data_IF_497037361088
#
_entry.id   IF_497037361088
#
_cell.length_a   1.000
_cell.length_b   1.000
_cell.length_c   1.000
_cell.angle_alpha   90.00
_cell.angle_beta   90.00
_cell.angle_gamma   90.00
#
_symmetry.space_group_name_H-M   'P 1'
#
loop_
_entity.id
_entity.type
_entity.pdbx_description
1 polymer ?
#
# COMPACT_ATOMS: atom_id res chain seq x y z
N UNK A 1 9.84 20.86 -18.16
CA UNK A 1 10.71 19.95 -17.62
C UNK A 1 10.70 18.53 -18.46
N UNK A 2 12.09 18.46 -19.26
CA UNK A 2 12.04 17.10 -19.48
C UNK A 2 12.17 15.96 -18.71
N UNK A 3 11.18 14.93 -18.77
CA UNK A 3 10.59 14.11 -17.98
C UNK A 3 11.45 12.53 -18.64
N UNK A 4 12.41 12.02 -17.48
CA UNK A 4 13.23 10.74 -18.52
C UNK A 4 12.13 10.18 -19.34
N UNK A 5 12.72 9.33 -20.33
CA UNK A 5 11.32 8.90 -21.37
C UNK A 5 10.77 7.38 -20.51
N UNK A 6 11.77 7.05 -19.35
CA UNK A 6 11.12 5.58 -18.41
C UNK A 6 9.69 6.72 -17.58
N UNK A 7 10.24 7.37 -16.78
CA UNK A 7 8.92 8.00 -16.05
C UNK A 7 7.62 8.61 -16.77
N UNK A 8 7.53 8.76 -17.89
CA UNK A 8 6.52 9.40 -18.43
C UNK A 8 6.03 7.60 -19.52
N UNK A 9 6.82 6.86 -19.90
CA UNK A 9 6.14 5.67 -20.16
C UNK A 9 5.35 5.08 -18.85
N UNK A 10 5.65 5.56 -17.40
CA UNK A 10 4.94 4.64 -15.93
C UNK A 10 3.83 5.90 -16.50
N UNK A 11 3.73 6.72 -16.43
CA UNK A 11 2.40 7.56 -16.50
C UNK A 11 1.48 7.14 -16.97
N UNK A 12 1.85 7.20 -18.25
CA UNK A 12 1.25 6.51 -19.87
C UNK A 12 0.00 5.28 -19.77
N UNK A 13 1.13 4.04 -19.14
CA UNK A 13 0.81 3.02 -18.72
C UNK A 13 -0.44 3.17 -17.48
N UNK A 14 -0.03 4.06 -16.48
CA UNK A 14 -1.10 4.62 -15.84
C UNK A 14 -2.66 4.86 -15.98
N UNK A 15 -2.47 5.90 -17.64
CA UNK A 15 -3.22 6.36 -17.93
C UNK A 15 -4.24 5.80 -18.26
N UNK A 16 -3.43 4.55 -19.34
CA UNK A 16 -4.06 3.73 -20.34
C UNK A 16 -4.90 2.66 -19.41
N UNK A 17 -4.19 2.48 -18.14
CA UNK A 17 -5.04 1.51 -17.24
C UNK A 17 -6.34 2.02 -16.62
N UNK A 18 -6.20 3.18 -16.09
CA UNK A 18 -6.95 3.98 -15.35
C UNK A 18 -8.59 4.02 -16.33
N UNK A 19 -7.89 4.29 -17.84
CA UNK A 19 -9.24 4.75 -18.73
C UNK A 19 -9.90 3.10 -19.31
N UNK A 20 -9.01 2.57 -19.50
CA UNK A 20 -9.63 1.14 -19.83
C UNK A 20 -10.51 0.51 -18.63
N UNK A 21 -10.22 0.46 -17.56
CA UNK A 21 -10.89 -0.30 -16.71
C UNK A 21 -11.59 0.60 -15.72
N UNK A 22 -11.57 1.93 -16.19
CA UNK A 22 -13.25 3.01 -15.42
C UNK A 22 -14.29 2.19 -15.95
N UNK A 23 -15.22 2.08 -14.79
CA UNK A 23 -15.19 3.52 -13.43
C UNK A 23 -14.30 2.33 -12.11
N UNK A 24 -13.94 0.95 -12.32
CA UNK A 24 -13.94 0.08 -11.66
C UNK A 24 -12.65 0.58 -11.05
N UNK A 25 -11.55 1.75 -12.26
CA UNK A 25 -10.20 2.09 -11.56
C UNK A 25 -10.81 3.41 -10.63
N UNK A 26 -11.45 3.73 -10.01
CA UNK A 26 -11.68 4.61 -8.98
C UNK A 26 -12.57 4.10 -8.30
N UNK A 27 -13.50 3.32 -8.25
CA UNK A 27 -14.78 2.86 -7.46
C UNK A 27 -13.89 1.62 -6.50
N UNK A 28 -12.66 0.84 -6.91
CA UNK A 28 -11.87 -0.39 -6.25
C UNK A 28 -11.11 0.74 -5.21
N UNK A 29 -10.14 1.81 -5.27
CA UNK A 29 -9.42 2.83 -4.17
C UNK A 29 -10.14 3.28 -3.40
N UNK A 30 -11.24 3.61 -3.70
CA UNK A 30 -12.57 4.39 -2.79
C UNK A 30 -12.99 3.10 -1.71
N UNK A 31 -13.53 1.72 -2.10
CA UNK A 31 -13.87 0.20 -1.67
C UNK A 31 -12.51 0.25 -0.36
N UNK A 32 -11.22 0.24 -0.89
CA UNK A 32 -10.19 0.12 -0.39
C UNK A 32 -9.51 0.93 0.57
N UNK A 33 -9.70 2.46 0.14
CA UNK A 33 -10.26 3.62 1.35
C UNK A 33 -10.50 3.70 2.50
N UNK A 34 -12.10 3.03 1.99
CA UNK A 34 -13.37 3.39 3.15
C UNK A 34 -12.75 1.75 4.15
N UNK A 35 -12.59 1.18 3.54
CA UNK A 35 -12.23 -0.56 4.25
C UNK A 35 -11.13 -0.51 5.15
N UNK A 36 -10.35 -0.11 4.50
CA UNK A 36 -9.13 0.06 5.38
C UNK A 36 -9.25 1.20 6.59
N UNK A 37 -9.93 2.56 6.46
CA UNK A 37 -10.01 2.53 7.38
C UNK A 37 -10.93 2.61 8.20
N UNK A 38 -11.95 2.02 8.34
CA UNK A 38 -12.78 1.20 9.46
C UNK A 38 -12.23 0.31 9.59
N UNK A 39 -11.28 -0.73 9.52
CA UNK A 39 -10.32 -1.87 9.42
C UNK A 39 -9.74 -1.05 10.36
N UNK A 40 -8.72 0.00 10.62
CA UNK A 40 -7.52 1.17 11.44
C UNK A 40 -8.79 0.99 12.41
N UNK A 41 -9.97 1.96 12.49
CA UNK A 41 -10.41 2.78 13.81
C UNK A 41 -10.88 1.62 14.28
N UNK A 42 -11.23 0.46 14.01
CA UNK A 42 -11.79 -1.22 14.58
C UNK A 42 -10.78 -1.80 15.36
N UNK A 43 -9.44 -1.76 14.60
CA UNK A 43 -8.44 -2.19 15.02
C UNK A 43 -7.46 -1.82 16.69
N UNK A 44 -7.52 -0.16 16.39
CA UNK A 44 -7.13 0.56 17.57
C UNK A 44 -8.14 0.90 18.36
N UNK A 45 -9.37 0.65 18.24
CA UNK A 45 -10.29 1.01 19.33
C UNK A 45 -10.44 -0.24 20.24
N UNK A 46 -10.19 -1.51 19.88
CA UNK A 46 -9.91 -2.65 20.95
C UNK A 46 -8.89 -3.76 20.24
N UNK A 47 -7.25 -3.36 20.48
CA UNK A 47 -6.55 -3.92 19.81
C UNK A 47 -6.21 -5.60 20.50
N UNK A 48 -6.60 -6.64 19.46
CA UNK A 48 -6.35 -7.74 19.52
C UNK A 48 -6.03 -8.85 18.39
N UNK A 49 -5.47 -9.80 18.19
CA UNK A 49 -5.10 -11.00 17.31
C UNK A 49 -6.22 -10.85 15.97
N UNK A 50 -7.14 -10.97 16.49
CA UNK A 50 -8.04 -11.05 15.25
C UNK A 50 -8.45 -10.17 14.60
N UNK A 51 -8.74 -8.67 15.32
CA UNK A 51 -9.25 -7.82 14.30
C UNK A 51 -7.74 -7.22 13.89
N UNK A 52 -6.44 -7.71 14.41
CA UNK A 52 -5.18 -7.09 13.33
C UNK A 52 -4.88 -8.26 12.33
N UNK A 53 -5.69 -9.53 12.50
CA UNK A 53 -5.75 -10.30 11.59
C UNK A 53 -6.56 -10.05 10.55
N UNK A 54 -8.14 -9.58 10.65
CA UNK A 54 -8.70 -8.84 9.29
C UNK A 54 -7.78 -7.34 8.56
N UNK A 55 -7.35 -6.58 9.45
CA UNK A 55 -6.54 -5.21 8.96
C UNK A 55 -5.46 -6.13 8.09
N UNK A 56 -4.30 -6.89 8.35
CA UNK A 56 -3.56 -7.72 7.73
C UNK A 56 -4.03 -8.43 6.21
N UNK A 57 -5.06 -9.68 6.32
CA UNK A 57 -5.84 -10.00 5.89
C UNK A 57 -6.45 -9.12 4.17
N UNK A 58 -6.42 -7.62 4.90
CA UNK A 58 -7.07 -6.41 3.86
C UNK A 58 -6.17 -6.19 3.38
N UNK A 59 -5.03 -5.68 3.66
CA UNK A 59 -4.04 -5.10 3.09
C UNK A 59 -3.20 -6.07 2.51
N UNK A 60 -3.09 -7.42 2.93
CA UNK A 60 -2.97 -8.45 1.96
C UNK A 60 -3.34 -8.43 0.54
N UNK A 61 -4.86 -8.41 0.83
CA UNK A 61 -5.67 -8.31 -0.94
C UNK A 61 -5.36 -7.12 -1.20
N UNK A 62 -5.02 -6.17 -0.80
CA UNK A 62 -4.36 -4.87 -1.52
C UNK A 62 -3.69 -5.05 -2.24
N UNK A 63 -2.70 -5.66 -1.60
CA UNK A 63 -1.22 -5.88 -2.63
C UNK A 63 -1.19 -6.97 -3.38
N UNK A 64 -2.25 -7.47 -3.29
CA UNK A 64 -2.50 -8.77 -4.06
C UNK A 64 -3.20 -8.22 -5.41
N UNK A 65 -4.41 -7.57 -5.29
CA UNK A 65 -4.86 -6.46 -6.32
C UNK A 65 -3.83 -5.59 -6.92
N UNK A 66 -2.76 -5.05 -6.38
CA UNK A 66 -2.13 -3.94 -7.00
C UNK A 66 -1.07 -4.98 -7.79
N UNK A 67 0.06 -5.97 -7.28
CA UNK A 67 0.32 -7.10 -7.98
C UNK A 67 -0.08 -7.59 -9.46
N UNK A 68 -1.86 -7.56 -9.28
CA UNK A 68 -2.35 -7.94 -10.73
C UNK A 68 -2.86 -6.54 -11.63
N UNK A 69 -2.31 -5.46 -10.90
CA UNK A 69 -2.91 -4.16 -11.74
C UNK A 69 -1.79 -3.86 -12.74
N UNK A 70 -0.36 -3.80 -11.39
CA UNK A 70 1.45 -3.60 -12.33
C UNK A 70 0.99 -4.57 -13.56
N UNK A 71 0.75 -6.20 -13.39
CA UNK A 71 1.23 -6.90 -14.01
C UNK A 71 0.37 -6.08 -15.44
N UNK A 72 -1.05 -5.88 -15.20
CA UNK A 72 -1.69 -5.88 -16.39
C UNK A 72 -1.44 -4.42 -17.62
N UNK A 73 -0.59 -3.72 -16.63
CA UNK A 73 -0.51 -2.01 -16.89
C UNK A 73 0.50 -2.20 -18.11
N UNK A 74 1.67 -2.74 -16.86
CA UNK A 74 3.27 -2.25 -17.20
C UNK A 74 3.90 -3.62 -18.06
N UNK A 75 2.85 -4.94 -18.31
CA UNK A 75 3.68 -5.72 -19.02
C UNK A 75 3.84 -5.08 -20.59
N UNK A 76 3.22 -4.44 -20.83
CA UNK A 76 3.70 -3.95 -22.41
C UNK A 76 4.58 -2.84 -22.66
N UNK A 77 5.07 -2.85 -22.00
CA UNK A 77 6.74 -1.52 -21.48
C UNK A 77 7.25 -2.22 -21.29
N UNK A 78 7.47 -3.56 -20.17
CA UNK A 78 8.46 -3.97 -19.37
C UNK A 78 8.25 -5.04 -18.86
N UNK A 79 8.50 -5.95 -19.58
CA UNK A 79 8.14 -7.53 -19.12
C UNK A 79 8.69 -7.87 -17.83
N UNK A 80 9.83 -7.52 -17.92
CA UNK A 80 10.85 -7.72 -16.94
C UNK A 80 10.73 -7.35 -15.48
N UNK A 81 10.97 -6.08 -15.55
CA UNK A 81 10.71 -4.84 -14.69
C UNK A 81 9.22 -5.55 -13.69
N UNK A 82 7.91 -5.36 -14.38
CA UNK A 82 6.66 -5.73 -14.52
C UNK A 82 6.40 -6.90 -13.69
N UNK A 83 6.64 -8.13 -14.26
CA UNK A 83 7.05 -9.30 -13.37
C UNK A 83 7.79 -9.18 -11.95
N UNK A 84 8.88 -8.27 -12.19
CA UNK A 84 9.72 -8.42 -10.59
C UNK A 84 8.56 -7.43 -9.92
N UNK A 85 8.15 -6.39 -10.13
CA UNK A 85 7.41 -5.93 -8.96
C UNK A 85 6.19 -6.38 -9.02
N UNK A 86 5.50 -7.67 -9.80
CA UNK A 86 4.30 -8.06 -9.29
C UNK A 86 4.46 -8.93 -8.69
N UNK A 87 5.51 -9.80 -8.70
CA UNK A 87 5.90 -11.00 -7.68
C UNK A 87 6.59 -10.86 -6.31
N UNK A 88 6.80 -8.95 -6.31
CA UNK A 88 7.22 -8.29 -5.20
C UNK A 88 6.28 -8.09 -4.57
N UNK A 89 5.26 -7.26 -5.03
CA UNK A 89 3.84 -7.45 -4.03
C UNK A 89 3.10 -8.28 -3.71
N UNK A 90 3.09 -9.70 -4.35
CA UNK A 90 2.61 -10.87 -4.02
C UNK A 90 3.55 -11.36 -3.23
N UNK A 91 4.68 -11.55 -2.89
CA UNK A 91 5.58 -11.83 -2.00
C UNK A 91 4.69 -10.94 -0.22
N UNK A 92 5.07 -9.56 0.00
CA UNK A 92 4.12 -8.87 0.66
C UNK A 92 2.63 -9.39 0.88
N UNK A 93 1.89 -9.40 0.28
CA UNK A 93 0.65 -9.91 0.25
C UNK A 93 0.67 -11.85 1.30
N UNK A 94 1.87 -12.47 0.18
CA UNK A 94 2.05 -13.85 0.88
C UNK A 94 2.05 -13.28 2.61
N UNK A 95 3.25 -12.53 3.13
CA UNK A 95 3.54 -12.23 4.08
C UNK A 95 2.85 -11.64 5.04
N UNK A 96 1.95 -10.88 4.55
CA UNK A 96 0.37 -10.63 5.68
C UNK A 96 -0.26 -11.19 5.49
N UNK A 97 -0.62 -12.62 5.13
CA UNK A 97 -1.59 -13.68 4.82
C UNK A 97 -0.98 -14.44 5.98
N UNK A 98 0.17 -14.80 6.10
CA UNK A 98 0.95 -15.59 6.78
C UNK A 98 0.81 -15.33 8.12
N UNK A 99 1.09 -14.05 8.42
CA UNK A 99 0.97 -12.99 9.57
C UNK A 99 -0.33 -12.80 9.97
N UNK A 100 -1.78 -13.39 9.45
CA UNK A 100 -3.46 -13.24 9.58
C UNK A 100 -3.15 -14.48 10.17
N UNK A 101 -3.10 -15.28 9.52
CA UNK A 101 -3.81 -16.88 9.85
C UNK A 101 -2.43 -17.75 10.56
N UNK A 102 -1.17 -17.53 10.42
CA UNK A 102 -0.69 -18.53 10.83
C UNK A 102 0.40 -18.32 11.88
N UNK A 103 0.92 -17.24 11.33
CA UNK A 103 2.31 -16.48 12.98
C UNK A 103 1.74 -15.85 13.43
N UNK A 104 0.44 -15.03 13.26
CA UNK A 104 0.02 -14.22 14.91
C UNK A 104 0.73 -13.53 15.52
N UNK A 105 1.67 -12.82 15.25
CA UNK A 105 2.58 -12.28 16.20
C UNK A 105 2.18 -10.45 15.91
N UNK A 106 2.02 -10.19 14.99
CA UNK A 106 1.83 -8.52 14.47
C UNK A 106 0.69 -7.81 14.89
N UNK A 107 0.64 -7.29 16.19
CA UNK A 107 -0.78 -6.69 16.60
C UNK A 107 -0.69 -5.52 16.47
N UNK A 108 -1.86 -4.84 15.86
CA UNK A 108 -1.96 -3.33 15.45
C UNK A 108 -1.96 -2.57 16.42
N UNK A 109 -1.49 -1.06 17.20
CA UNK A 109 -2.50 -0.28 18.06
C UNK A 109 -1.36 0.83 17.83
N UNK A 110 -1.94 2.05 18.63
CA UNK A 110 -1.88 3.09 18.31
C UNK A 110 -0.69 3.27 19.44
N UNK A 111 1.09 3.39 18.79
CA UNK A 111 2.18 3.43 20.03
C UNK A 111 1.90 4.18 21.27
N UNK A 112 2.72 4.11 21.98
CA UNK A 112 2.31 4.63 23.49
C UNK A 112 3.81 5.58 23.36
N UNK A 113 4.89 5.63 22.52
CA UNK A 113 5.80 6.83 22.48
C UNK A 113 4.82 7.92 21.55
N UNK A 114 4.88 9.20 21.82
CA UNK A 114 4.49 9.57 21.18
C UNK A 114 4.95 10.32 19.39
N UNK A 115 6.44 10.08 19.71
CA UNK A 115 7.24 10.23 18.45
C UNK A 115 6.58 9.02 17.52
N UNK A 116 6.56 8.10 17.74
CA UNK A 116 6.32 6.67 16.74
C UNK A 116 4.81 6.89 16.48
N UNK A 117 4.13 7.18 17.44
CA UNK A 117 2.61 7.77 17.08
C UNK A 117 2.02 8.71 15.83
N UNK A 118 3.22 9.77 16.30
CA UNK A 118 2.63 10.93 15.01
C UNK A 118 3.64 10.73 13.89
N UNK A 119 4.36 9.61 13.89
CA UNK A 119 5.04 9.24 12.46
C UNK A 119 4.18 8.24 12.00
N UNK A 120 3.48 6.88 12.79
CA UNK A 120 2.67 6.25 12.01
C UNK A 120 1.50 7.13 11.64
N UNK A 121 0.82 7.95 12.31
CA UNK A 121 -0.13 8.96 11.88
C UNK A 121 0.01 9.42 10.26
N UNK A 122 0.85 10.07 10.66
CA UNK A 122 1.21 10.81 9.34
C UNK A 122 1.74 10.01 8.51
N UNK A 123 2.02 9.06 8.43
CA UNK A 123 2.43 7.89 7.20
C UNK A 123 1.30 7.29 6.77
N UNK A 124 0.44 6.69 7.68
CA UNK A 124 -1.13 6.11 7.07
C UNK A 124 -2.13 7.24 6.62
N UNK A 125 -1.91 8.66 7.02
CA UNK A 125 -2.47 10.14 6.39
C UNK A 125 -1.68 10.02 5.31
N UNK A 126 -0.60 10.31 4.61
CA UNK A 126 0.57 10.37 3.87
C UNK A 126 0.24 9.84 2.80
N UNK A 127 -0.11 8.22 2.66
CA UNK A 127 -0.33 6.98 1.96
C UNK A 127 -1.92 7.44 1.68
N UNK A 128 -2.84 7.56 2.28
CA UNK A 128 -4.45 7.85 2.08
C UNK A 128 -4.91 8.87 1.14
N UNK A 129 -4.37 10.34 1.67
CA UNK A 129 -4.61 11.62 1.11
C UNK A 129 -3.47 12.27 0.53
N UNK A 130 -2.61 12.83 1.64
CA UNK A 130 -1.25 13.61 1.12
C UNK A 130 -0.40 12.75 -0.27
N UNK A 131 -0.28 12.00 -0.88
CA UNK A 131 0.11 11.63 -1.97
C UNK A 131 -0.59 12.49 -3.16
N UNK A 132 -1.74 11.72 -2.96
CA UNK A 132 -2.95 12.16 -3.80
C UNK A 132 -2.92 13.67 -4.10
N UNK A 133 -3.14 14.52 -3.04
CA UNK A 133 -2.76 15.57 -2.94
C UNK A 133 -1.53 16.39 -3.46
N UNK A 134 -1.13 15.44 -3.06
CA UNK A 134 1.11 16.01 -4.10
C UNK A 134 0.76 15.63 -5.53
N UNK A 135 0.08 14.95 -6.02
CA UNK A 135 -0.02 14.52 -7.24
C UNK A 135 -0.86 15.59 -8.00
N UNK A 136 -1.59 15.91 -7.69
CA UNK A 136 -2.81 17.01 -8.26
C UNK A 136 -1.98 18.09 -7.84
N UNK A 137 -1.32 18.86 -6.63
CA UNK A 137 -0.39 19.99 -7.23
C UNK A 137 0.66 20.01 -7.78
N UNK A 138 1.24 18.41 -8.24
CA UNK A 138 2.40 18.67 -8.96
C UNK A 138 1.49 18.64 -11.10
N UNK A 139 0.38 18.30 -10.86
CA UNK A 139 0.51 18.78 -12.35
C UNK A 139 -0.40 17.34 -12.79
N UNK A 140 -0.37 16.43 -12.31
CA UNK A 140 -0.77 15.08 -12.50
C UNK A 140 -2.60 14.84 -12.37
N UNK A 141 -3.41 14.99 -13.22
CA UNK A 141 -4.83 15.00 -13.03
C UNK A 141 -4.91 13.33 -12.92
N UNK A 142 -6.41 13.16 -13.06
CA UNK A 142 -7.03 12.43 -13.53
C UNK A 142 -6.41 11.78 -15.13
N UNK A 143 -6.36 11.15 -16.35
CA UNK A 143 -6.10 9.64 -15.58
C UNK A 143 -4.90 9.46 -15.42
N UNK A 144 -4.16 10.38 -15.00
CA UNK A 144 -2.63 9.91 -14.53
C UNK A 144 -1.72 9.67 -13.27
N UNK A 145 -3.68 9.54 -12.07
CA UNK A 145 -2.92 9.78 -10.83
C UNK A 145 -3.20 8.47 -10.61
N UNK A 146 -2.13 8.00 -9.34
CA UNK A 146 -1.83 6.72 -8.48
C UNK A 146 -2.90 6.97 -7.18
N UNK A 147 -3.97 6.10 -7.42
CA UNK A 147 -4.72 6.20 -6.05
C UNK A 147 -4.22 5.11 -4.93
N UNK A 148 -4.87 5.45 -3.64
CA UNK A 148 -4.79 4.17 -2.62
C UNK A 148 -5.17 2.77 -3.01
N UNK A 149 -4.48 1.72 -2.92
CA UNK A 149 -4.69 0.38 -3.52
C UNK A 149 -3.58 0.06 -4.69
N UNK A 150 -3.22 1.15 -5.00
CA UNK A 150 -2.27 1.07 -6.03
C UNK A 150 -0.46 1.69 -5.34
N UNK A 151 0.40 1.18 -5.85
CA UNK A 151 1.96 2.17 -5.66
C UNK A 151 2.42 2.36 -4.37
N UNK A 152 3.45 3.49 -4.98
CA UNK A 152 3.60 4.50 -3.23
C UNK A 152 2.75 4.48 -2.66
N UNK A 153 1.57 4.93 -2.47
CA UNK A 153 0.45 5.34 -1.06
C UNK A 153 0.79 4.25 -0.57
N UNK A 154 -0.45 2.65 -0.80
CA UNK A 154 -0.22 2.24 -0.35
C UNK A 154 0.97 2.02 0.65
N UNK A 155 2.04 1.60 -0.41
CA UNK A 155 3.49 1.34 0.59
C UNK A 155 3.72 2.14 1.89
N UNK A 156 3.61 3.62 1.90
CA UNK A 156 3.87 4.74 3.05
C UNK A 156 2.54 4.15 3.49
N UNK A 157 1.38 3.70 3.57
CA UNK A 157 0.56 3.90 4.42
C UNK A 157 0.89 1.95 5.10
N UNK A 158 1.18 1.20 4.46
CA UNK A 158 1.63 -0.03 5.34
C UNK A 158 2.91 0.15 6.23
N UNK A 159 3.69 1.01 5.97
CA UNK A 159 5.25 2.02 6.98
C UNK A 159 4.14 2.07 8.38
N UNK A 160 3.26 3.47 8.23
CA UNK A 160 2.78 3.95 8.49
C UNK A 160 1.99 2.83 9.74
N UNK A 161 1.26 1.72 9.32
CA UNK A 161 0.94 0.87 10.11
C UNK A 161 1.92 -0.29 10.76
N UNK A 162 3.07 -0.63 9.93
CA UNK A 162 3.72 -1.60 10.71
C UNK A 162 4.43 -0.80 12.22
N UNK A 163 4.77 0.79 11.88
CA UNK A 163 5.29 1.70 12.97
C UNK A 163 4.17 1.13 14.05
N UNK A 164 2.80 1.26 14.06
CA UNK A 164 2.32 1.16 14.91
C UNK A 164 1.98 -0.38 15.75
N UNK A 165 2.64 -1.20 14.94
CA UNK A 165 2.57 -2.99 15.66
C UNK A 165 3.79 -2.24 16.75
N UNK A 166 4.77 -1.42 16.31
CA UNK A 166 6.11 -1.45 17.43
C UNK A 166 6.23 -1.68 18.90
N UNK A 167 4.77 -1.13 19.29
CA UNK A 167 4.98 -0.73 20.81
C UNK A 167 4.76 -2.61 21.28
N UNK A 168 4.53 -3.63 20.66
CA UNK A 168 4.06 -4.85 21.34
C UNK A 168 4.91 -5.58 20.66
N UNK A 169 4.93 -6.80 21.12
CA UNK A 169 6.17 -7.99 20.33
C UNK A 169 5.46 -8.33 18.98
N UNK A 170 6.35 -8.44 18.29
CA UNK A 170 5.95 -8.28 16.57
C UNK A 170 7.09 -9.33 16.10
N UNK A 171 6.76 -9.37 14.13
CA UNK A 171 7.66 -9.88 13.76
C UNK A 171 8.62 -9.57 13.07
N UNK A 172 9.42 -9.18 13.43
CA UNK A 172 10.65 -8.51 12.94
C UNK A 172 11.37 -8.54 11.84
N UNK A 173 10.76 -9.94 11.50
CA UNK A 173 11.23 -10.00 9.92
C UNK A 173 10.65 -9.45 8.94
N UNK A 174 9.51 -9.65 9.13
CA UNK A 174 8.29 -9.43 8.00
C UNK A 174 8.20 -7.87 8.28
N UNK A 175 8.52 -6.80 9.16
CA UNK A 175 8.75 -5.44 9.24
C UNK A 175 10.37 -5.33 8.40
N UNK A 176 11.13 -5.91 8.88
CA UNK A 176 12.29 -5.38 8.34
C UNK A 176 12.18 -5.74 6.08
N UNK A 177 11.49 -7.00 6.03
CA UNK A 177 11.45 -7.30 4.59
C UNK A 177 10.63 -6.23 4.33
N UNK A 178 9.13 -6.07 4.81
CA UNK A 178 8.30 -4.96 4.17
C UNK A 178 8.55 -3.35 3.74
N UNK A 179 10.28 -2.94 5.07
CA UNK A 179 10.06 -1.89 5.17
C UNK A 179 11.44 -1.44 3.70
N UNK A 180 12.33 -2.89 4.19
CA UNK A 180 13.74 -2.97 3.26
C UNK A 180 12.62 -2.64 1.45
N UNK A 181 11.95 -3.40 1.12
CA UNK A 181 11.19 -3.65 0.08
C UNK A 181 10.36 -2.35 -0.36
N UNK A 182 9.70 -1.45 0.55
CA UNK A 182 9.54 -0.07 0.12
C UNK A 182 10.93 0.61 0.20
N UNK A 183 12.02 0.69 -0.02
CA UNK A 183 13.49 1.46 0.08
C UNK A 183 13.34 0.99 -1.55
N UNK A 184 13.75 -0.08 -1.44
CA UNK A 184 13.90 -0.76 -2.97
C UNK A 184 12.90 -0.50 -4.19
N UNK A 185 11.71 -0.14 -3.88
CA UNK A 185 10.95 -0.34 -4.80
C UNK A 185 10.11 1.01 -5.12
N UNK A 186 10.06 1.59 -3.87
CA UNK A 186 9.37 2.78 -3.68
C UNK A 186 10.21 3.66 -4.42
#
# INVERSE_FOLDING_TARGET
>A
MTVAPRVQQFFEAIDWYNTEFFPYSIIIPIIFTIAVLGLVFYCFKKPDLRRSAYLKAFVALIYFVFGLTLWVALKPINYRLCLSMALGNWFISFLLFAEAFWWKKITFQLPQQKDLRYLSILLMFAGIFLYTIVELMTGHSWPEMVLFGAGCPTTIFLNGLLISSLSRKTNKWVLGIVFTFSVFVG
#
